data_IF_477704619924
#
_entry.id   IF_477704619924
#
_cell.length_a   1.000
_cell.length_b   1.000
_cell.length_c   1.000
_cell.angle_alpha   90.00
_cell.angle_beta   90.00
_cell.angle_gamma   90.00
#
_symmetry.space_group_name_H-M   'P 1'
#
loop_
_entity.id
_entity.type
_entity.pdbx_description
1 polymer ?
#
# COMPACT_ATOMS: atom_id res chain seq x y z
N UNK A 1 -1.26 -12.96 19.19
CA UNK A 1 -1.81 -12.31 18.37
C UNK A 1 -1.41 -10.92 17.63
N UNK A 2 -1.51 -10.44 18.48
CA UNK A 2 -0.26 -8.64 17.35
C UNK A 2 0.84 -9.00 16.67
N UNK A 3 1.71 -10.07 16.88
CA UNK A 3 3.07 -10.84 15.84
C UNK A 3 2.14 -11.52 14.56
N UNK A 4 0.49 -12.13 14.49
CA UNK A 4 0.62 -12.69 13.66
C UNK A 4 -0.20 -11.99 12.41
N UNK A 5 -0.24 -10.94 12.99
CA UNK A 5 -1.57 -9.70 11.89
C UNK A 5 -0.73 -9.10 10.78
N UNK A 6 0.50 -8.65 10.61
CA UNK A 6 1.21 -8.55 9.71
C UNK A 6 1.66 -9.40 8.31
N UNK A 7 1.82 -10.55 8.99
CA UNK A 7 2.59 -11.62 7.94
C UNK A 7 0.92 -12.39 7.36
N UNK A 8 -0.06 -12.19 8.43
CA UNK A 8 -1.49 -12.84 7.62
C UNK A 8 -1.74 -11.61 6.25
N UNK A 9 -1.51 -10.47 6.70
CA UNK A 9 -1.78 -9.07 5.82
C UNK A 9 -1.30 -9.19 4.53
N UNK A 10 -0.05 -11.02 4.42
CA UNK A 10 0.65 -10.79 3.21
C UNK A 10 -0.20 -12.02 2.34
N UNK A 11 -1.02 -12.48 2.70
CA UNK A 11 -1.76 -13.57 2.21
C UNK A 11 -2.63 -13.22 1.14
N UNK A 12 -2.47 -12.33 0.38
CA UNK A 12 -3.13 -11.59 -0.72
C UNK A 12 -3.98 -12.44 -1.79
N UNK A 13 -3.76 -13.76 -1.95
CA UNK A 13 -4.41 -14.54 -3.06
C UNK A 13 -5.77 -14.22 -2.79
N UNK A 14 -6.01 -14.54 -3.69
CA UNK A 14 -7.77 -14.53 -3.87
C UNK A 14 -8.15 -16.08 -4.30
N UNK A 15 -9.09 -16.72 -2.79
CA UNK A 15 -9.77 -17.97 -2.56
C UNK A 15 -10.83 -18.09 -2.92
N UNK A 16 -11.51 -17.18 -3.16
CA UNK A 16 -13.49 -16.90 -2.95
C UNK A 16 -13.54 -16.19 -4.26
N UNK A 17 -13.38 -16.68 -5.37
CA UNK A 17 -13.47 -16.04 -6.55
C UNK A 17 -14.84 -15.46 -6.34
N UNK A 18 -16.48 -16.12 -6.45
CA UNK A 18 -17.56 -16.05 -6.31
C UNK A 18 -17.67 -14.79 -5.88
N UNK A 19 -16.75 -13.72 -5.09
CA UNK A 19 -17.42 -12.96 -4.08
C UNK A 19 -17.44 -11.69 -4.47
N UNK A 20 -17.66 -10.75 -5.14
CA UNK A 20 -17.56 -9.39 -6.28
C UNK A 20 -16.83 -8.53 -5.23
N UNK A 21 -16.37 -8.36 -4.10
CA UNK A 21 -15.50 -7.65 -3.18
C UNK A 21 -13.77 -7.81 -3.50
N UNK A 22 -13.03 -7.44 -3.67
CA UNK A 22 -11.52 -7.28 -3.50
C UNK A 22 -11.43 -7.90 -2.28
N UNK A 23 -11.85 -7.19 -1.01
CA UNK A 23 -11.94 -8.12 0.04
C UNK A 23 -12.18 -9.18 0.61
N UNK A 24 -13.29 -9.91 0.18
CA UNK A 24 -14.18 -10.75 0.11
C UNK A 24 -13.36 -12.30 -0.69
N UNK A 25 -12.74 -11.79 -1.87
CA UNK A 25 -12.18 -13.32 -2.42
C UNK A 25 -10.82 -13.29 -1.17
N UNK A 26 -10.33 -12.37 -0.28
CA UNK A 26 -9.11 -12.85 0.26
C UNK A 26 -9.37 -13.45 1.69
N UNK A 27 -8.92 -14.48 2.20
CA UNK A 27 -8.85 -15.37 3.20
C UNK A 27 -8.58 -14.41 4.56
N UNK A 28 -8.05 -13.32 4.89
CA UNK A 28 -6.98 -12.46 5.22
C UNK A 28 -8.49 -11.86 6.66
N UNK A 29 -9.85 -11.91 5.58
CA UNK A 29 -10.51 -10.92 6.29
C UNK A 29 -11.63 -11.64 6.95
N UNK A 30 -11.55 -12.49 6.67
CA UNK A 30 -12.20 -13.80 7.55
C UNK A 30 -11.27 -13.98 8.65
N UNK A 31 -10.01 -14.51 8.20
CA UNK A 31 -8.92 -15.25 9.55
C UNK A 31 -8.88 -13.97 10.76
N UNK A 32 -8.95 -12.52 10.11
CA UNK A 32 -9.24 -11.33 10.85
C UNK A 32 -11.17 -10.88 11.98
N UNK A 33 -11.42 -11.32 11.25
CA UNK A 33 -13.01 -11.84 12.29
C UNK A 33 -13.36 -13.23 12.89
N UNK A 34 -12.39 -13.76 12.52
CA UNK A 34 -12.38 -15.17 13.71
C UNK A 34 -11.75 -14.62 14.96
N UNK A 35 -10.35 -14.03 14.71
CA UNK A 35 -9.87 -13.50 16.02
C UNK A 35 -10.21 -12.75 16.23
N UNK A 36 -11.32 -11.46 15.70
CA UNK A 36 -11.73 -10.86 17.32
C UNK A 36 -13.00 -11.29 17.33
N UNK A 37 -13.80 -12.23 17.17
CA UNK A 37 -14.60 -12.74 17.68
C UNK A 37 -13.65 -13.71 18.44
N UNK A 38 -13.06 -14.79 18.37
CA UNK A 38 -12.04 -15.27 19.60
C UNK A 38 -12.05 -14.05 21.30
N UNK A 39 -11.09 -12.75 20.61
CA UNK A 39 -10.89 -12.09 21.68
C UNK A 39 -12.70 -11.81 21.95
N UNK A 40 -13.25 -11.48 21.21
CA UNK A 40 -14.57 -10.68 22.17
C UNK A 40 -15.12 -11.92 23.09
N UNK A 41 -15.47 -13.20 22.53
CA UNK A 41 -15.40 -14.62 23.27
C UNK A 41 -14.52 -14.82 24.95
N UNK A 42 -13.26 -15.10 24.41
CA UNK A 42 -12.67 -15.11 25.68
C UNK A 42 -11.56 -13.95 26.28
N UNK A 43 -12.08 -13.18 25.86
CA UNK A 43 -11.19 -11.42 26.80
C UNK A 43 -12.30 -10.95 27.56
N UNK A 44 -13.51 -10.14 26.94
CA UNK A 44 -14.62 -9.49 27.11
C UNK A 44 -15.21 -10.56 27.58
N UNK A 45 -15.41 -11.72 27.74
CA UNK A 45 -16.57 -12.61 28.06
C UNK A 45 -17.81 -12.33 27.42
N UNK A 46 -17.91 -12.40 26.41
CA UNK A 46 -18.68 -11.93 25.57
C UNK A 46 -19.12 -10.50 25.70
N UNK A 47 -18.81 -9.78 26.06
CA UNK A 47 -19.52 -8.10 26.43
C UNK A 47 -18.36 -7.34 24.79
N UNK A 48 -18.99 -6.58 24.82
CA UNK A 48 -19.58 -5.53 23.09
C UNK A 48 -18.36 -4.66 24.12
N UNK A 49 -16.68 -4.80 23.36
CA UNK A 49 -15.85 -3.68 23.97
C UNK A 49 -16.58 -2.15 23.15
N UNK A 50 -16.53 -1.13 24.67
CA UNK A 50 -17.00 -0.19 24.26
C UNK A 50 -15.93 0.22 22.96
N UNK A 51 -17.55 0.68 21.88
CA UNK A 51 -16.45 0.95 20.66
C UNK A 51 -15.97 2.62 20.91
N UNK A 52 -14.38 2.84 21.15
CA UNK A 52 -13.46 3.89 21.09
C UNK A 52 -13.86 4.91 19.27
N UNK A 53 -15.28 4.78 18.86
CA UNK A 53 -15.14 6.29 17.65
C UNK A 53 -15.77 7.04 18.07
N UNK A 54 -14.83 8.22 18.24
CA UNK A 54 -15.05 9.35 18.43
C UNK A 54 -16.64 9.77 17.77
N UNK A 55 -17.63 10.88 18.28
CA UNK A 55 -18.71 11.08 17.43
C UNK A 55 -18.55 11.97 16.47
N UNK A 56 -17.21 13.14 16.56
CA UNK A 56 -16.95 14.08 14.88
C UNK A 56 -16.07 12.24 13.85
N UNK A 57 -15.92 11.16 14.50
CA UNK A 57 -15.59 9.96 13.18
C UNK A 57 -16.94 9.57 12.73
N UNK A 58 -18.35 9.28 13.91
CA UNK A 58 -18.69 8.84 13.30
C UNK A 58 -20.19 9.68 12.41
N UNK A 59 -19.68 11.02 13.14
CA UNK A 59 -20.63 12.65 11.84
C UNK A 59 -19.97 12.02 10.53
N UNK A 60 -18.56 12.40 10.33
CA UNK A 60 -17.90 12.47 9.16
C UNK A 60 -18.06 11.18 8.34
N UNK A 61 -18.23 10.09 8.90
CA UNK A 61 -18.39 8.55 8.17
C UNK A 61 -20.19 8.84 7.62
N UNK A 62 -20.91 9.01 8.35
CA UNK A 62 -22.23 9.15 8.06
C UNK A 62 -22.43 10.54 6.93
N UNK A 63 -21.83 12.10 6.61
CA UNK A 63 -21.48 12.56 5.77
C UNK A 63 -21.15 11.79 4.63
N UNK A 64 -19.96 10.97 5.05
CA UNK A 64 -19.52 10.30 3.63
C UNK A 64 -20.51 9.43 2.87
N UNK A 65 -20.87 8.92 3.33
CA UNK A 65 -22.10 7.23 3.41
C UNK A 65 -22.95 8.52 2.58
N UNK A 66 -23.92 9.67 3.05
CA UNK A 66 -24.66 10.84 2.69
C UNK A 66 -24.20 11.39 1.09
N UNK A 67 -23.11 11.37 1.16
CA UNK A 67 -22.34 12.37 -0.46
C UNK A 67 -22.29 11.44 -1.43
N UNK A 68 -21.54 9.85 -1.11
CA UNK A 68 -21.40 9.34 -1.75
C UNK A 68 -22.68 8.35 -2.65
N UNK A 69 -24.04 8.30 -1.82
CA UNK A 69 -25.32 7.93 -2.18
C UNK A 69 -25.62 8.82 -3.29
N UNK A 70 -25.77 10.12 -2.67
CA UNK A 70 -26.26 11.26 -3.81
C UNK A 70 -24.91 11.51 -5.35
N UNK A 71 -23.90 10.87 -5.10
CA UNK A 71 -22.27 10.86 -6.06
C UNK A 71 -23.28 9.77 -6.82
N UNK A 72 -23.64 9.03 -6.54
CA UNK A 72 -23.93 7.66 -7.10
C UNK A 72 -24.79 7.55 -7.86
N UNK A 73 -25.84 8.29 -7.06
CA UNK A 73 -27.28 8.33 -7.67
C UNK A 73 -27.18 9.57 -8.90
N UNK A 74 -26.09 10.71 -8.92
CA UNK A 74 -26.22 11.46 -9.79
C UNK A 74 -25.31 10.58 -11.24
N UNK A 75 -24.83 10.08 -10.71
CA UNK A 75 -23.93 9.52 -11.78
C UNK A 75 -24.76 8.47 -12.67
N UNK A 76 -25.50 7.76 -12.22
CA UNK A 76 -26.45 6.86 -12.30
C UNK A 76 -27.24 7.60 -13.59
N UNK A 77 -27.65 8.77 -13.42
CA UNK A 77 -28.49 9.55 -14.60
C UNK A 77 -27.92 10.39 -15.76
N UNK A 78 -26.62 10.17 -15.35
CA UNK A 78 -25.47 10.53 -16.06
C UNK A 78 -24.88 9.95 -17.39
N UNK A 79 -24.95 8.22 -16.65
CA UNK A 79 -24.21 7.27 -17.67
C UNK A 79 -25.66 7.08 -18.78
N UNK A 80 -25.28 7.25 -19.76
CA UNK A 80 -25.91 6.76 -20.75
C UNK A 80 -25.70 5.30 -21.77
N UNK A 81 -24.34 4.63 -21.65
CA UNK A 81 -24.17 3.04 -22.00
C UNK A 81 -25.03 2.57 -20.73
N UNK A 82 -25.87 1.54 -21.07
CA UNK A 82 -26.53 0.85 -20.54
C UNK A 82 -25.27 -0.15 -19.77
N UNK A 83 -24.11 -0.67 -20.96
CA UNK A 83 -23.26 -1.60 -19.98
C UNK A 83 -22.11 -1.12 -18.53
N UNK A 84 -22.23 -0.14 -18.80
CA UNK A 84 -21.66 0.57 -17.49
C UNK A 84 -22.84 1.31 -16.37
N UNK A 85 -24.05 1.23 -16.58
CA UNK A 85 -24.95 1.46 -16.18
C UNK A 85 -25.38 0.37 -14.85
N UNK A 86 -24.65 0.47 -14.33
CA UNK A 86 -24.94 -0.73 -12.47
C UNK A 86 -26.15 0.07 -11.68
N UNK A 87 -26.87 -0.78 -10.87
CA UNK A 87 -27.48 -0.26 -9.85
C UNK A 87 -27.11 0.55 -9.08
N UNK A 88 -27.81 1.46 -8.38
CA UNK A 88 -27.13 2.62 -7.51
C UNK A 88 -26.87 2.30 -6.33
N UNK A 89 -28.14 1.08 -5.95
CA UNK A 89 -28.68 1.06 -4.43
C UNK A 89 -27.25 -0.21 -4.62
N UNK A 90 -27.63 -1.31 -5.36
CA UNK A 90 -26.51 -2.24 -5.03
C UNK A 90 -24.90 -1.86 -5.14
N UNK A 91 -24.28 -0.36 -5.84
CA UNK A 91 -22.87 0.17 -6.00
C UNK A 91 -23.33 0.82 -4.26
N UNK A 92 -24.37 1.22 -3.84
CA UNK A 92 -23.94 1.72 -2.55
C UNK A 92 -23.81 1.04 -1.73
N UNK A 93 -24.61 -0.21 -1.54
CA UNK A 93 -24.09 -1.51 -0.76
C UNK A 93 -22.62 -1.73 -0.39
N UNK A 94 -22.39 -2.57 -1.79
CA UNK A 94 -20.76 -2.61 -2.04
C UNK A 94 -19.99 -1.15 -1.09
N UNK A 95 -20.35 0.02 -1.31
CA UNK A 95 -19.52 1.01 -0.71
C UNK A 95 -19.75 0.69 0.91
N UNK A 96 -20.82 0.32 1.06
CA UNK A 96 -21.14 0.13 3.02
C UNK A 96 -20.45 -1.18 3.15
N UNK A 97 -20.04 -1.89 2.39
CA UNK A 97 -19.34 -3.75 2.74
C UNK A 97 -17.77 -2.81 2.53
N UNK A 98 -17.48 -2.49 1.70
CA UNK A 98 -16.19 -1.54 1.50
C UNK A 98 -15.53 -0.87 2.40
N UNK A 99 -16.62 0.40 3.28
CA UNK A 99 -16.31 0.91 4.76
C UNK A 99 -16.24 -0.01 6.07
N UNK A 100 -17.17 -1.10 6.17
CA UNK A 100 -17.79 -2.13 7.10
C UNK A 100 -16.00 -2.88 6.55
N UNK A 101 -15.10 -3.48 5.96
CA UNK A 101 -14.11 -4.10 5.91
C UNK A 101 -13.14 -2.90 6.59
N UNK A 102 -13.08 -1.69 6.09
CA UNK A 102 -11.77 -1.05 6.83
C UNK A 102 -11.62 -0.95 8.65
N UNK A 103 -13.58 -1.15 9.10
CA UNK A 103 -13.89 -1.22 10.40
C UNK A 103 -13.28 -2.52 10.46
N UNK A 104 -13.26 -3.46 10.08
CA UNK A 104 -12.53 -4.85 10.42
C UNK A 104 -10.99 -4.67 10.81
N UNK A 105 -10.29 -3.83 9.83
CA UNK A 105 -8.59 -3.42 10.14
C UNK A 105 -8.46 -2.66 11.14
N UNK A 106 -9.46 -1.67 11.91
CA UNK A 106 -9.69 -0.84 13.03
C UNK A 106 -9.88 -1.47 14.15
N UNK A 107 -10.81 -2.68 14.41
CA UNK A 107 -11.06 -3.52 15.23
C UNK A 107 -9.57 -4.57 15.74
N UNK A 108 -9.51 -5.21 14.52
CA UNK A 108 -8.23 -6.04 15.09
C UNK A 108 -7.24 -5.20 15.80
N UNK A 109 -6.89 -3.62 15.47
CA UNK A 109 -5.45 -3.16 15.48
C UNK A 109 -5.96 -2.36 16.73
N UNK A 110 -6.86 -2.06 17.13
CA UNK A 110 -7.37 -1.43 18.17
C UNK A 110 -7.14 -2.58 19.39
N UNK A 111 -7.80 -3.76 18.79
CA UNK A 111 -7.22 -5.10 19.97
C UNK A 111 -5.89 -5.33 20.26
N UNK A 112 -4.62 -5.16 18.96
CA UNK A 112 -3.61 -5.79 19.02
C UNK A 112 -2.41 -4.68 19.42
N UNK A 113 -3.06 -3.32 19.88
CA UNK A 113 -2.23 -2.43 20.07
C UNK A 113 -2.29 -1.73 21.19
N UNK A 114 -3.16 -2.30 22.09
CA UNK A 114 -3.07 -2.29 23.83
C UNK A 114 -2.44 -1.89 24.26
N UNK A 115 -0.84 -2.21 24.23
CA UNK A 115 0.06 -1.96 25.08
C UNK A 115 1.38 -1.67 24.37
N UNK A 116 2.48 -1.16 24.77
CA UNK A 116 3.77 -1.54 24.15
C UNK A 116 4.76 -2.56 23.77
N UNK A 117 4.30 -3.66 24.70
CA UNK A 117 4.44 -5.07 24.69
C UNK A 117 3.93 -5.53 23.12
N UNK A 118 2.13 -5.34 23.07
CA UNK A 118 1.42 -5.97 22.17
C UNK A 118 1.69 -5.25 21.02
N UNK A 119 2.40 -4.06 20.90
CA UNK A 119 2.84 -2.95 19.77
C UNK A 119 4.24 -3.20 19.30
N UNK A 120 5.00 -3.66 20.20
CA UNK A 120 6.51 -4.40 19.80
C UNK A 120 6.35 -5.73 19.26
N UNK A 121 5.03 -6.44 19.59
CA UNK A 121 4.99 -7.70 19.06
C UNK A 121 4.69 -7.49 17.39
N UNK A 122 3.86 -6.42 17.70
CA UNK A 122 3.03 -6.20 15.96
C UNK A 122 4.18 -5.72 14.80
N UNK A 123 4.83 -4.96 15.44
CA UNK A 123 6.11 -4.58 14.46
C UNK A 123 7.32 -5.74 14.61
N UNK A 124 7.40 -6.60 15.46
CA UNK A 124 8.45 -8.01 15.39
C UNK A 124 7.67 -8.65 14.32
N UNK A 125 6.42 -8.55 14.27
CA UNK A 125 5.51 -9.75 12.70
C UNK A 125 5.71 -8.75 12.02
N UNK A 126 5.99 -7.30 11.50
CA UNK A 126 6.51 -6.90 10.20
C UNK A 126 8.38 -7.29 9.99
N UNK A 127 8.90 -7.50 11.07
CA UNK A 127 9.87 -7.94 10.38
C UNK A 127 9.70 -9.41 9.79
N UNK A 128 9.08 -10.39 10.30
CA UNK A 128 8.86 -11.85 9.52
C UNK A 128 8.38 -11.58 8.41
N UNK A 129 7.32 -10.69 8.18
CA UNK A 129 6.56 -10.15 7.33
C UNK A 129 8.14 -10.01 6.09
N UNK A 130 8.53 -8.69 6.61
CA UNK A 130 9.44 -8.83 5.60
C UNK A 130 10.43 -9.54 4.71
N UNK A 131 10.58 -10.31 6.26
CA UNK A 131 11.89 -11.59 5.64
C UNK A 131 11.26 -12.59 4.97
N UNK A 132 9.90 -12.95 5.05
CA UNK A 132 9.23 -13.44 4.24
C UNK A 132 8.96 -13.16 2.72
N UNK A 133 8.44 -11.77 2.87
CA UNK A 133 8.84 -11.18 1.99
C UNK A 133 9.95 -11.49 1.01
N UNK A 134 11.44 -11.28 1.30
CA UNK A 134 12.56 -11.34 0.55
C UNK A 134 12.90 -12.82 0.14
N UNK A 135 12.70 -13.52 1.12
CA UNK A 135 12.45 -15.06 1.11
C UNK A 135 12.19 -15.49 -0.38
N UNK A 136 10.74 -15.37 -0.78
CA UNK A 136 10.11 -15.22 -1.83
C UNK A 136 10.71 -14.62 -3.04
N UNK A 137 10.98 -13.16 -2.63
CA UNK A 137 11.56 -12.55 -3.51
C UNK A 137 12.68 -13.33 -4.32
N UNK A 138 13.50 -13.06 -3.32
CA UNK A 138 14.94 -13.87 -3.79
C UNK A 138 14.83 -15.33 -4.53
N UNK A 139 13.41 -16.06 -4.24
CA UNK A 139 13.31 -17.34 -4.95
C UNK A 139 12.84 -17.17 -6.33
N UNK A 140 12.26 -15.72 -6.50
CA UNK A 140 11.87 -15.41 -7.88
C UNK A 140 13.10 -14.64 -8.88
N UNK A 141 14.17 -14.11 -8.10
CA UNK A 141 15.20 -13.87 -8.71
C UNK A 141 16.11 -14.69 -8.96
N UNK A 142 16.70 -16.02 -8.02
CA UNK A 142 16.85 -17.10 -8.99
C UNK A 142 16.64 -17.85 -9.64
N UNK A 143 15.31 -17.61 -9.98
CA UNK A 143 14.82 -17.87 -11.03
C UNK A 143 14.82 -17.38 -12.44
N UNK A 144 14.87 -15.73 -12.24
CA UNK A 144 15.11 -15.11 -13.45
C UNK A 144 16.98 -15.28 -13.74
N UNK A 145 17.76 -15.73 -13.07
CA UNK A 145 19.36 -16.13 -12.98
C UNK A 145 19.27 -18.09 -13.41
N UNK A 146 18.60 -18.49 -12.91
CA UNK A 146 18.69 -20.21 -12.94
C UNK A 146 17.12 -20.66 -13.10
N UNK A 147 16.75 -20.53 -14.45
CA UNK A 147 15.28 -20.96 -14.51
C UNK A 147 15.14 -22.41 -13.74
N UNK A 148 15.91 -23.66 -14.54
CA UNK A 148 15.76 -24.78 -14.10
C UNK A 148 15.63 -25.21 -12.29
N UNK A 149 16.50 -24.10 -11.63
CA UNK A 149 16.89 -24.68 -10.47
C UNK A 149 15.44 -24.56 -9.83
N UNK A 150 14.80 -23.31 -9.68
CA UNK A 150 14.28 -22.91 -8.95
C UNK A 150 12.19 -22.84 -9.70
N UNK A 151 12.20 -23.06 -10.76
CA UNK A 151 11.01 -23.13 -11.80
C UNK A 151 9.46 -23.90 -11.12
N UNK A 152 10.17 -25.15 -10.06
CA UNK A 152 9.06 -25.59 -9.27
C UNK A 152 8.78 -24.79 -8.46
N UNK A 153 9.60 -24.16 -7.59
CA UNK A 153 9.19 -23.11 -6.00
C UNK A 153 8.81 -22.27 -6.56
N UNK A 154 9.08 -21.36 -7.86
CA UNK A 154 8.03 -20.41 -8.16
C UNK A 154 6.64 -20.65 -8.56
N UNK A 155 6.84 -21.88 -9.79
CA UNK A 155 5.29 -22.32 -10.03
C UNK A 155 4.43 -22.48 -8.82
N UNK A 156 4.72 -23.30 -7.72
CA UNK A 156 4.13 -23.66 -6.22
C UNK A 156 3.79 -22.49 -6.06
N UNK A 157 4.89 -21.42 -5.67
CA UNK A 157 3.89 -20.19 -5.05
C UNK A 157 3.36 -19.39 -5.49
N UNK A 158 3.69 -19.49 -7.28
CA UNK A 158 2.45 -18.36 -7.78
C UNK A 158 1.49 -19.34 -8.07
N UNK A 159 1.33 -20.53 -8.27
CA UNK A 159 0.02 -21.40 -7.83
C UNK A 159 -0.82 -21.31 -6.97
N UNK A 160 -0.45 -21.10 -5.35
CA UNK A 160 -1.13 -20.86 -4.63
C UNK A 160 -1.11 -19.70 -3.11
N UNK A 161 -0.17 -18.63 -3.84
CA UNK A 161 -0.03 -17.49 -2.99
C UNK A 161 -0.28 -16.27 -3.66
N UNK A 162 0.26 -16.13 -4.81
CA UNK A 162 0.82 -15.26 -5.73
C UNK A 162 -0.98 -14.20 -5.68
N UNK A 163 -1.13 -13.47 -5.47
CA UNK A 163 -2.40 -12.32 -5.76
C UNK A 163 -2.12 -12.43 -7.77
N UNK A 164 -3.74 -12.68 -7.81
CA UNK A 164 -3.87 -12.13 -9.34
C UNK A 164 -5.43 -11.12 -9.50
N UNK A 165 -5.12 -10.65 -10.42
CA UNK A 165 -5.88 -9.98 -11.13
C UNK A 165 -7.20 -10.76 -11.33
N UNK A 166 -8.58 -10.25 -10.97
CA UNK A 166 -10.10 -11.07 -11.01
C UNK A 166 -9.84 -11.77 -12.73
N UNK A 167 -9.61 -10.75 -13.64
CA UNK A 167 -10.10 -10.80 -15.14
C UNK A 167 -9.29 -11.79 -15.77
N UNK A 168 -8.15 -12.15 -15.08
CA UNK A 168 -6.82 -13.18 -15.44
C UNK A 168 -7.17 -14.30 -14.84
N UNK A 169 -7.31 -14.50 -13.84
CA UNK A 169 -7.95 -15.97 -13.13
C UNK A 169 -8.39 -16.78 -13.91
N UNK A 170 -9.15 -16.47 -14.97
CA UNK A 170 -9.75 -17.85 -16.17
C UNK A 170 -8.47 -18.21 -16.92
N UNK A 171 -8.27 -19.34 -16.67
CA UNK A 171 -7.32 -20.38 -17.66
C UNK A 171 -7.08 -20.37 -19.56
N UNK A 172 -7.96 -19.29 -20.04
CA UNK A 172 -8.04 -19.28 -20.93
C UNK A 172 -7.70 -18.39 -21.87
N UNK A 173 -7.19 -17.02 -21.24
CA UNK A 173 -6.24 -15.92 -22.32
C UNK A 173 -4.78 -16.84 -22.35
N UNK A 174 -4.12 -17.50 -23.29
CA UNK A 174 -2.82 -17.97 -23.78
C UNK A 174 -1.61 -16.48 -23.46
N UNK A 175 -2.32 -15.27 -23.47
CA UNK A 175 -1.58 -14.33 -23.14
C UNK A 175 -1.60 -13.52 -22.21
N UNK A 176 -1.97 -14.46 -20.99
CA UNK A 176 -2.42 -13.63 -19.76
C UNK A 176 -1.54 -13.46 -18.93
N UNK A 177 -0.87 -12.30 -18.38
CA UNK A 177 0.53 -12.52 -17.18
C UNK A 177 0.73 -13.73 -16.36
N UNK A 178 -0.11 -14.73 -16.22
CA UNK A 178 0.22 -15.69 -15.59
C UNK A 178 0.33 -17.16 -16.17
N UNK A 179 0.22 -17.05 -17.63
CA UNK A 179 0.19 -18.23 -18.26
C UNK A 179 0.83 -19.18 -17.96
N UNK A 180 2.14 -18.50 -17.77
CA UNK A 180 3.03 -19.86 -17.08
C UNK A 180 3.00 -20.11 -15.88
N UNK A 181 1.66 -19.68 -15.18
CA UNK A 181 2.04 -20.30 -13.72
C UNK A 181 2.14 -19.21 -13.18
N UNK A 182 2.98 -18.38 -12.79
CA UNK A 182 3.87 -17.46 -11.93
C UNK A 182 3.97 -15.83 -12.92
N UNK A 183 3.67 -14.51 -12.36
CA UNK A 183 4.09 -13.69 -12.76
C UNK A 183 5.64 -13.54 -13.52
N UNK A 184 6.36 -13.95 -12.75
CA UNK A 184 7.76 -14.29 -12.69
C UNK A 184 8.64 -14.67 -13.73
N UNK A 185 7.36 -16.02 -14.05
CA UNK A 185 8.22 -17.07 -15.02
C UNK A 185 7.49 -16.35 -16.49
N UNK A 186 6.11 -15.70 -16.35
CA UNK A 186 6.15 -15.02 -17.72
C UNK A 186 6.52 -13.80 -18.26
N UNK A 187 7.11 -12.81 -17.04
CA UNK A 187 7.61 -11.53 -17.37
C UNK A 187 8.98 -11.53 -16.88
N UNK A 188 9.46 -12.02 -16.21
CA UNK A 188 10.81 -11.92 -15.61
C UNK A 188 10.82 -10.84 -14.67
N UNK A 189 9.75 -10.47 -14.46
CA UNK A 189 9.54 -9.23 -13.52
C UNK A 189 9.30 -9.59 -11.98
N UNK A 190 10.12 -9.65 -10.81
CA UNK A 190 9.67 -9.71 -9.43
C UNK A 190 8.69 -9.10 -8.96
N UNK A 191 7.58 -9.84 -8.62
CA UNK A 191 6.08 -9.29 -8.05
C UNK A 191 5.78 -9.81 -6.47
N UNK A 192 6.99 -10.86 -5.83
CA UNK A 192 6.77 -11.18 -4.18
C UNK A 192 5.55 -12.15 -4.62
N UNK A 193 4.75 -11.72 -3.81
CA UNK A 193 3.56 -12.48 -3.61
C UNK A 193 2.39 -11.01 -4.15
N UNK A 194 2.23 -10.21 -4.74
CA UNK A 194 1.80 -9.29 -5.14
C UNK A 194 0.75 -9.69 -6.94
N UNK A 195 -0.36 -8.57 -7.23
CA UNK A 195 -0.77 -9.00 -8.45
C UNK A 195 0.55 -8.80 -9.60
N UNK A 196 1.05 -7.54 -9.11
CA UNK A 196 2.65 -6.92 -10.04
C UNK A 196 3.82 -6.79 -9.22
N UNK A 197 4.78 -6.48 -9.82
CA UNK A 197 6.13 -6.08 -9.77
C UNK A 197 5.96 -4.63 -8.77
N UNK A 198 5.05 -3.18 -9.90
CA UNK A 198 4.58 -2.48 -9.50
C UNK A 198 4.28 -2.44 -7.40
N UNK A 199 3.19 -3.34 -7.81
CA UNK A 199 2.43 -3.45 -5.93
C UNK A 199 3.54 -3.76 -5.31
N UNK A 200 4.19 -4.97 -4.94
CA UNK A 200 5.33 -5.31 -4.65
C UNK A 200 6.66 -4.64 -4.15
N UNK A 201 7.18 -3.53 -5.35
CA UNK A 201 7.61 -2.67 -4.65
C UNK A 201 7.33 -1.49 -3.87
N UNK A 202 5.63 -1.52 -3.91
CA UNK A 202 4.95 -0.13 -3.51
C UNK A 202 4.80 -0.43 -2.05
N UNK A 203 4.30 -1.92 -1.87
CA UNK A 203 4.32 -2.88 -0.32
C UNK A 203 5.80 -2.86 0.08
N UNK A 204 6.85 -2.80 -0.25
CA UNK A 204 8.10 -2.66 0.48
C UNK A 204 8.24 -0.72 0.66
N UNK A 205 8.04 0.25 -0.36
CA UNK A 205 8.21 1.67 -0.17
C UNK A 205 7.53 1.88 1.27
N UNK A 206 6.05 1.86 1.43
CA UNK A 206 5.24 2.12 1.79
C UNK A 206 5.59 1.20 3.63
N UNK A 207 5.01 0.02 3.10
CA UNK A 207 4.74 -0.87 4.31
C UNK A 207 5.97 -1.14 5.53
N UNK A 208 6.82 -1.33 4.86
CA UNK A 208 8.36 -1.62 5.03
C UNK A 208 9.38 -0.19 5.53
N UNK A 209 10.27 -0.20 4.65
CA UNK A 209 10.81 1.02 4.91
C UNK A 209 10.46 2.00 5.68
N UNK A 210 9.18 2.79 5.70
CA UNK A 210 9.15 3.67 7.15
C UNK A 210 9.70 3.56 8.26
N UNK A 211 9.76 2.20 8.72
CA UNK A 211 10.14 1.37 9.99
C UNK A 211 11.77 1.49 10.01
N UNK A 212 12.10 0.91 9.00
CA UNK A 212 13.58 0.81 8.74
C UNK A 212 14.63 2.26 8.75
N UNK A 213 13.88 3.23 8.01
CA UNK A 213 14.29 4.55 7.56
C UNK A 213 14.36 5.54 9.42
N UNK A 214 13.57 5.23 9.73
CA UNK A 214 13.19 5.74 10.99
C UNK A 214 14.18 5.01 12.27
N UNK A 215 14.83 4.04 11.96
CA UNK A 215 15.46 3.02 12.79
C UNK A 215 16.68 3.87 12.78
N UNK A 216 17.27 3.81 11.88
CA UNK A 216 18.70 4.77 11.19
C UNK A 216 18.55 6.19 11.35
N UNK A 217 17.58 6.87 11.43
CA UNK A 217 17.47 8.03 11.54
C UNK A 217 17.54 8.24 13.30
N UNK A 218 17.01 7.66 14.26
CA UNK A 218 16.88 7.67 15.48
C UNK A 218 17.85 6.40 16.32
N UNK A 219 18.70 6.05 15.74
CA UNK A 219 19.63 4.63 15.90
C UNK A 219 18.98 3.66 16.57
N UNK A 220 17.97 3.52 16.43
CA UNK A 220 17.17 2.38 17.61
C UNK A 220 16.37 1.07 16.31
N UNK A 221 17.37 0.48 16.59
CA UNK A 221 16.47 -0.97 16.33
C UNK A 221 14.38 -0.95 16.48
N UNK A 222 14.15 -1.01 15.66
CA UNK A 222 12.40 -0.66 15.94
C UNK A 222 12.05 -2.16 16.24
N UNK A 223 13.04 -3.59 15.81
CA UNK A 223 12.54 -4.48 15.66
C UNK A 223 12.84 -5.64 16.56
N UNK A 224 13.69 -5.14 17.25
CA UNK A 224 14.97 -5.27 18.07
C UNK A 224 14.75 -4.66 20.16
N UNK A 225 15.09 -5.52 20.89
CA UNK A 225 14.96 -4.61 22.33
C UNK A 225 15.92 -3.75 22.72
N UNK A 226 17.33 -4.28 21.42
CA UNK A 226 18.65 -3.39 21.80
C UNK A 226 18.52 -2.55 21.75
N UNK A 227 18.73 -1.34 22.06
CA UNK A 227 18.92 -0.23 21.30
C UNK A 227 19.98 0.54 20.70
N UNK A 228 21.24 -0.44 20.14
CA UNK A 228 21.97 -0.11 18.84
C UNK A 228 22.52 -1.16 18.09
N UNK A 229 21.95 -2.03 17.95
CA UNK A 229 22.06 -3.09 17.03
C UNK A 229 21.20 -2.78 15.52
N UNK A 230 21.85 -2.08 15.01
CA UNK A 230 21.23 -1.62 13.54
C UNK A 230 21.32 -2.45 11.94
N UNK A 231 22.91 -3.66 12.34
CA UNK A 231 23.42 -4.33 11.25
C UNK A 231 21.94 -4.99 10.55
N UNK A 232 20.79 -5.63 11.32
CA UNK A 232 19.66 -6.59 10.86
C UNK A 232 19.17 -4.88 10.23
N UNK A 233 18.62 -3.72 10.37
CA UNK A 233 18.49 -2.98 10.14
C UNK A 233 19.44 -2.41 8.47
N UNK A 234 20.15 -2.31 8.65
CA UNK A 234 21.07 -1.84 7.03
C UNK A 234 21.23 -2.79 6.11
N UNK A 235 21.17 -4.53 6.84
CA UNK A 235 20.90 -5.51 5.52
C UNK A 235 19.45 -5.46 5.12
N UNK A 236 18.67 -5.38 6.40
CA UNK A 236 16.71 -5.39 5.38
C UNK A 236 17.16 -3.96 4.49
N UNK A 237 17.74 -3.09 4.51
CA UNK A 237 17.41 -1.75 3.90
C UNK A 237 18.10 -2.03 2.22
N UNK A 238 20.15 -2.53 2.34
CA UNK A 238 20.54 -2.67 0.93
C UNK A 238 19.23 -3.97 0.55
N UNK A 239 18.98 -5.34 0.95
CA UNK A 239 18.31 -5.73 0.28
C UNK A 239 16.50 -5.09 -0.31
N UNK A 240 16.15 -4.13 0.19
CA UNK A 240 15.10 -3.05 -0.04
C UNK A 240 15.45 -2.35 -1.46
N UNK A 241 16.79 -1.90 -1.80
CA UNK A 241 17.23 -1.44 -2.55
C UNK A 241 17.33 -2.11 -3.72
N UNK A 242 17.81 -4.10 -3.50
CA UNK A 242 18.08 -4.64 -4.14
C UNK A 242 16.76 -4.92 -5.25
N UNK A 243 15.52 -5.36 -4.25
CA UNK A 243 14.50 -5.68 -5.04
C UNK A 243 13.96 -4.56 -5.28
N UNK A 244 13.76 -3.60 -4.76
CA UNK A 244 13.64 -1.65 -5.93
C UNK A 244 13.92 -1.85 -7.23
N UNK A 245 15.32 -2.05 -7.12
CA UNK A 245 15.79 -2.10 -8.81
C UNK A 245 15.55 -3.15 -9.50
N UNK A 246 15.64 -4.56 -8.61
CA UNK A 246 15.31 -5.83 -9.54
C UNK A 246 13.93 -6.23 -9.88
N UNK A 247 13.09 -5.59 -9.26
CA UNK A 247 11.76 -5.46 -9.69
C UNK A 247 11.15 -5.04 -11.54
N UNK A 248 12.90 -4.05 -11.78
CA UNK A 248 12.62 -3.18 -13.06
C UNK A 248 11.40 -2.74 -13.54
N UNK A 249 10.80 -1.61 -12.21
CA UNK A 249 10.07 -0.87 -12.71
C UNK A 249 10.11 0.58 -12.35
N UNK A 250 9.49 1.14 -12.64
CA UNK A 250 9.65 2.65 -13.04
C UNK A 250 9.31 3.09 -11.55
N UNK A 251 8.47 2.48 -10.77
CA UNK A 251 8.12 2.92 -9.17
C UNK A 251 9.29 2.47 -8.44
N UNK A 252 9.74 1.29 -8.75
CA UNK A 252 10.94 0.75 -8.13
C UNK A 252 11.99 1.21 -8.09
N UNK A 253 12.32 2.20 -9.53
CA UNK A 253 13.89 3.30 -9.36
C UNK A 253 13.32 4.08 -8.52
N UNK A 254 12.37 4.93 -8.88
CA UNK A 254 11.74 6.12 -8.26
C UNK A 254 11.85 6.19 -6.77
N UNK A 255 11.00 4.89 -6.33
CA UNK A 255 10.90 4.73 -4.62
C UNK A 255 12.85 4.16 -4.01
N UNK A 256 13.38 3.74 -4.96
CA UNK A 256 14.95 3.86 -4.37
C UNK A 256 15.41 5.09 -4.64
N UNK A 257 15.35 5.66 -5.48
CA UNK A 257 15.78 7.25 -5.65
C UNK A 257 15.62 8.22 -4.25
N UNK A 258 14.20 7.96 -3.62
CA UNK A 258 13.49 9.06 -2.92
C UNK A 258 13.65 8.16 -1.21
N UNK A 259 13.72 6.66 -1.08
CA UNK A 259 14.57 6.06 0.01
C UNK A 259 16.10 6.71 0.20
N UNK A 260 16.76 6.52 -1.11
CA UNK A 260 17.84 7.61 -1.03
C UNK A 260 18.07 8.99 -0.29
N UNK A 261 17.60 10.18 -1.33
CA UNK A 261 17.33 10.97 -0.54
C UNK A 261 17.24 11.37 1.20
N UNK A 262 16.03 10.42 1.22
CA UNK A 262 15.85 10.41 2.69
C UNK A 262 16.98 10.26 3.49
N UNK A 263 17.81 8.91 3.11
CA UNK A 263 18.42 8.57 4.15
C UNK A 263 19.60 9.41 3.85
N UNK A 264 19.96 9.90 2.59
CA UNK A 264 21.25 10.91 2.37
C UNK A 264 21.15 12.28 3.29
N UNK A 265 19.68 12.92 3.66
CA UNK A 265 19.50 13.76 4.62
C UNK A 265 19.87 13.80 6.17
N UNK A 266 19.95 11.99 6.72
CA UNK A 266 20.25 11.82 8.18
C UNK A 266 21.75 11.45 8.27
N UNK A 267 22.63 11.16 6.79
CA UNK A 267 23.92 11.42 6.68
C UNK A 267 24.90 12.41 7.28
N UNK A 268 25.83 11.77 7.93
CA UNK A 268 27.28 12.30 8.14
C UNK A 268 27.68 13.01 7.14
N UNK A 269 28.31 14.37 7.30
CA UNK A 269 29.45 14.51 6.00
C UNK A 269 30.03 13.52 4.94
N UNK A 270 30.79 12.71 5.87
CA UNK A 270 31.93 11.83 4.96
C UNK A 270 30.93 10.71 4.59
N UNK A 271 29.79 10.43 5.21
CA UNK A 271 29.02 9.02 4.65
C UNK A 271 28.67 9.77 3.42
N UNK A 272 27.66 11.00 3.21
CA UNK A 272 27.02 11.50 2.03
C UNK A 272 28.15 11.14 0.97
N UNK A 273 29.49 11.13 1.51
CA UNK A 273 30.31 11.65 0.27
C UNK A 273 30.65 10.18 -0.26
N UNK A 274 31.03 9.29 0.71
CA UNK A 274 30.84 7.51 0.60
C UNK A 274 29.76 7.31 -0.56
N UNK A 275 28.54 7.50 -0.03
CA UNK A 275 27.73 7.15 -0.50
C UNK A 275 27.12 7.52 -1.82
N UNK A 276 27.67 9.00 -2.01
CA UNK A 276 27.64 9.92 -3.82
C UNK A 276 28.66 8.82 -4.57
N UNK A 277 29.55 8.73 -4.15
CA UNK A 277 31.00 7.66 -4.57
C UNK A 277 30.51 6.42 -5.20
N UNK A 278 29.43 5.77 -4.29
CA UNK A 278 29.00 4.49 -4.34
C UNK A 278 27.98 4.19 -5.38
N UNK A 279 27.13 5.40 -5.27
CA UNK A 279 26.28 5.49 -6.63
C UNK A 279 26.33 5.78 -7.49
N UNK A 280 27.73 6.77 -7.79
CA UNK A 280 28.46 6.99 -9.47
C UNK A 280 29.19 5.92 -9.83
N UNK A 281 29.91 4.98 -8.99
CA UNK A 281 30.36 3.95 -9.26
C UNK A 281 29.27 2.99 -9.74
N UNK A 282 28.19 2.16 -8.67
CA UNK A 282 27.24 1.47 -9.23
C UNK A 282 26.49 1.61 -11.12
N UNK A 283 26.09 3.35 -10.30
CA UNK A 283 25.71 3.47 -11.96
C UNK A 283 26.91 3.18 -13.07
N UNK A 284 28.37 3.63 -13.23
CA UNK A 284 29.25 3.73 -14.04
C UNK A 284 29.29 2.09 -14.24
N UNK A 285 29.03 0.95 -13.41
CA UNK A 285 29.11 -0.12 -13.66
C UNK A 285 27.74 -0.69 -14.52
N UNK A 286 26.63 -0.75 -14.27
CA UNK A 286 25.50 -0.49 -14.73
C UNK A 286 25.63 -0.26 -16.33
N UNK A 287 26.06 1.42 -15.94
CA UNK A 287 26.23 1.43 -17.58
C UNK A 287 27.35 0.74 -18.52
N UNK A 288 28.82 0.81 -18.09
CA UNK A 288 29.62 -0.56 -18.43
C UNK A 288 28.99 -1.62 -18.53
N UNK A 289 28.48 -2.39 -18.08
CA UNK A 289 28.34 -3.77 -18.52
C UNK A 289 26.90 -3.94 -19.48
N UNK A 290 26.04 -2.54 -19.62
CA UNK A 290 25.16 -2.48 -20.86
C UNK A 290 25.51 -1.64 -21.65
N UNK A 291 26.72 -1.09 -22.02
CA UNK A 291 27.29 -0.71 -22.90
C UNK A 291 27.53 -2.21 -24.27
N UNK A 292 27.34 -2.95 -23.91
CA UNK A 292 27.46 -4.02 -25.00
C UNK A 292 26.25 -4.82 -25.53
N UNK A 293 25.26 -4.18 -24.70
CA UNK A 293 23.74 -4.66 -24.63
C UNK A 293 22.88 -4.18 -25.68
N UNK A 294 22.44 -4.89 -26.59
CA UNK A 294 21.39 -4.14 -27.37
C UNK A 294 20.33 -3.79 -26.56
N UNK A 295 19.94 -4.08 -25.67
CA UNK A 295 18.94 -4.02 -24.46
C UNK A 295 18.55 -2.53 -23.90
N UNK A 296 19.81 -1.90 -23.85
CA UNK A 296 19.61 -0.76 -23.41
C UNK A 296 19.31 0.23 -24.50
N UNK A 297 19.98 0.15 -25.97
CA UNK A 297 19.82 1.37 -27.11
C UNK A 297 18.34 0.98 -27.18
N UNK A 298 17.56 -0.54 -27.24
CA UNK A 298 16.05 -0.90 -26.97
C UNK A 298 15.39 -0.39 -26.15
N UNK A 299 15.85 -0.40 -24.79
CA UNK A 299 14.96 0.78 -23.78
C UNK A 299 15.06 2.04 -23.64
N UNK A 300 16.07 2.40 -24.33
CA UNK A 300 16.53 4.30 -24.40
C UNK A 300 15.29 4.85 -25.65
N UNK A 301 15.43 3.69 -26.48
CA UNK A 301 14.49 3.63 -28.07
C UNK A 301 13.00 3.75 -27.63
N UNK A 302 12.79 2.54 -26.62
CA UNK A 302 11.20 2.39 -26.25
C UNK A 302 10.88 2.83 -25.31
N UNK A 303 11.61 3.74 -24.11
CA UNK A 303 11.14 4.79 -22.89
C UNK A 303 11.46 5.58 -23.12
N UNK A 304 12.56 6.16 -23.97
CA UNK A 304 12.60 7.47 -23.77
C UNK A 304 12.42 8.39 -25.21
N UNK A 305 12.71 7.83 -26.60
CA UNK A 305 12.77 8.45 -27.65
C UNK A 305 11.52 8.35 -28.39
N UNK A 306 11.24 6.82 -28.80
CA UNK A 306 9.76 6.29 -29.47
C UNK A 306 8.87 6.55 -28.55
N UNK A 307 7.88 7.20 -28.25
CA UNK A 307 7.29 7.33 -27.14
C UNK A 307 5.47 7.23 -28.29
N UNK A 308 5.48 6.75 -29.26
CA UNK A 308 4.32 6.51 -30.55
C UNK A 308 3.90 4.90 -29.68
N UNK A 309 2.29 5.10 -28.96
CA UNK A 309 2.25 3.69 -29.22
C UNK A 309 2.52 2.74 -27.67
N UNK A 310 2.94 3.41 -26.75
CA UNK A 310 3.31 2.84 -25.08
C UNK A 310 2.46 2.98 -24.18
N UNK A 311 2.35 2.64 -23.29
CA UNK A 311 1.47 2.57 -21.78
C UNK A 311 1.77 3.56 -21.08
N UNK A 312 2.94 4.22 -21.61
CA UNK A 312 2.96 5.63 -20.97
C UNK A 312 2.34 6.53 -21.50
N UNK A 313 1.70 6.71 -23.21
CA UNK A 313 0.74 7.92 -23.37
C UNK A 313 -0.62 7.30 -22.13
N UNK A 314 -0.74 5.65 -22.37
CA UNK A 314 -2.06 5.87 -21.63
C UNK A 314 -2.09 6.05 -20.18
N UNK A 315 -0.65 6.19 -19.19
CA UNK A 315 -0.71 6.49 -18.22
C UNK A 315 -1.43 8.09 -17.71
N UNK A 316 -0.05 8.85 -19.14
CA UNK A 316 -0.87 10.06 -18.83
C UNK A 316 -2.22 10.67 -19.64
N UNK A 317 -2.63 9.95 -20.02
CA UNK A 317 -3.96 10.10 -20.64
C UNK A 317 -5.19 9.89 -19.42
N UNK A 318 -4.72 8.51 -18.95
CA UNK A 318 -5.69 7.94 -17.98
C UNK A 318 -5.47 9.38 -16.58
N UNK A 319 -4.46 10.23 -16.17
CA UNK A 319 -4.22 11.00 -16.05
C UNK A 319 -5.28 12.19 -15.85
N UNK A 320 -4.85 12.67 -17.02
CA UNK A 320 -5.71 13.70 -17.47
C UNK A 320 -7.20 13.62 -17.16
N UNK A 321 -7.69 12.22 -17.71
CA UNK A 321 -9.02 12.07 -17.92
C UNK A 321 -9.52 12.34 -16.48
N UNK A 322 -8.97 11.50 -15.53
CA UNK A 322 -9.26 11.60 -13.81
C UNK A 322 -8.88 13.15 -13.70
N UNK A 323 -8.18 13.80 -14.12
CA UNK A 323 -8.31 15.62 -13.95
C UNK A 323 -9.71 16.41 -13.98
N UNK A 324 -10.20 15.70 -15.10
CA UNK A 324 -11.37 16.30 -16.33
C UNK A 324 -12.16 16.12 -15.26
N UNK A 325 -12.48 14.50 -14.97
CA UNK A 325 -13.46 14.09 -14.29
C UNK A 325 -13.71 14.83 -12.36
N UNK A 326 -12.07 15.16 -12.15
CA UNK A 326 -12.33 15.57 -11.14
C UNK A 326 -12.61 17.44 -11.47
N UNK A 327 -12.35 18.12 -12.30
CA UNK A 327 -12.62 19.63 -11.85
C UNK A 327 -14.34 19.81 -12.62
N UNK A 328 -14.57 18.33 -13.04
CA UNK A 328 -16.33 18.20 -13.65
C UNK A 328 -17.40 18.05 -12.62
N UNK A 329 -16.95 17.15 -10.95
CA UNK A 329 -16.96 16.99 -10.20
C UNK A 329 -16.45 17.45 -9.12
N UNK A 330 -16.22 18.25 -8.67
CA UNK A 330 -14.81 18.57 -7.45
C UNK A 330 -15.65 18.81 -6.16
N UNK A 331 -16.75 18.70 -5.77
CA UNK A 331 -17.02 18.34 -4.70
C UNK A 331 -17.28 17.30 -3.87
N UNK A 332 -18.22 16.43 -4.72
CA UNK A 332 -18.58 15.08 -4.18
C UNK A 332 -18.32 13.58 -4.95
N UNK A 333 -17.72 14.16 -6.00
CA UNK A 333 -17.36 12.99 -7.02
C UNK A 333 -18.49 12.73 -7.90
N UNK A 334 -17.96 11.53 -8.71
CA UNK A 334 -18.58 10.80 -9.46
C UNK A 334 -19.18 9.37 -8.36
N UNK A 335 -18.87 9.24 -7.14
CA UNK A 335 -19.02 8.14 -6.72
C UNK A 335 -18.25 7.09 -6.75
N UNK A 336 -18.27 6.28 -6.06
CA UNK A 336 -17.69 4.75 -5.86
C UNK A 336 -17.54 3.89 -6.80
N UNK A 337 -16.63 3.38 -7.66
CA UNK A 337 -16.86 2.51 -8.85
C UNK A 337 -17.61 2.89 -9.60
N UNK A 338 -18.02 4.37 -10.19
CA UNK A 338 -18.34 4.95 -11.18
C UNK A 338 -17.39 5.30 -12.60
N UNK A 339 -16.14 5.20 -11.84
CA UNK A 339 -14.94 5.98 -12.71
C UNK A 339 -14.54 5.61 -13.61
N UNK A 340 -14.67 3.96 -14.34
CA UNK A 340 -14.10 3.45 -15.50
C UNK A 340 -15.30 4.44 -16.95
N UNK A 341 -16.07 4.52 -16.37
CA UNK A 341 -17.09 4.90 -17.40
C UNK A 341 -16.91 6.33 -17.97
N UNK A 342 -16.78 7.62 -16.66
CA UNK A 342 -16.38 8.32 -16.50
C UNK A 342 -14.74 8.71 -17.20
N UNK A 343 -13.84 7.57 -17.15
CA UNK A 343 -12.56 7.45 -17.74
C UNK A 343 -12.26 7.39 -19.22
N UNK A 344 -13.40 6.40 -19.51
CA UNK A 344 -13.69 6.09 -21.11
C UNK A 344 -14.10 7.09 -21.74
N UNK A 345 -15.13 7.98 -21.11
CA UNK A 345 -15.32 9.08 -22.18
C UNK A 345 -14.89 10.47 -22.03
N UNK A 346 -13.81 10.59 -21.19
CA UNK A 346 -12.97 11.56 -20.94
C UNK A 346 -11.62 11.75 -21.44
N UNK A 347 -11.05 10.17 -21.99
CA UNK A 347 -9.79 9.91 -22.64
C UNK A 347 -9.62 10.64 -23.76
N UNK A 348 -8.54 11.67 -23.72
CA UNK A 348 -7.84 11.89 -24.72
C UNK A 348 -8.10 11.33 -26.34
N UNK A 349 -8.56 11.87 -27.11
CA UNK A 349 -8.29 11.00 -28.80
C UNK A 349 -7.05 10.14 -28.70
N UNK A 350 -6.05 11.51 -28.50
CA UNK A 350 -4.72 10.42 -29.11
C UNK A 350 -4.25 9.02 -27.83
N UNK A 351 -5.06 9.37 -26.77
CA UNK A 351 -4.82 7.57 -26.39
C UNK A 351 -5.94 6.79 -26.40
N UNK A 352 -7.16 7.38 -27.11
CA UNK A 352 -8.06 6.01 -27.50
C UNK A 352 -7.59 5.31 -28.65
N UNK A 353 -6.88 5.68 -29.77
CA UNK A 353 -5.92 4.49 -30.61
C UNK A 353 -4.86 3.76 -30.27
N UNK A 354 -4.48 3.88 -29.08
CA UNK A 354 -3.64 2.77 -28.71
C UNK A 354 -4.10 1.24 -28.54
N UNK A 355 -2.98 0.29 -28.56
CA UNK A 355 -3.77 -1.36 -28.91
C UNK A 355 -3.88 -1.33 -27.40
N UNK A 356 -3.28 -0.92 -25.92
CA UNK A 356 -3.96 -1.55 -24.81
C UNK A 356 -5.36 -0.96 -24.47
N UNK A 357 -5.87 0.62 -25.21
CA UNK A 357 -6.63 1.00 -25.14
C UNK A 357 -7.91 0.34 -25.07
N UNK A 358 -7.82 -0.36 -27.02
CA UNK A 358 -8.75 -1.21 -27.22
C UNK A 358 -9.10 -2.79 -26.71
N UNK A 359 -7.66 -2.73 -25.95
CA UNK A 359 -8.06 -4.40 -25.07
C UNK A 359 -8.84 -3.54 -23.99
N UNK A 360 -8.83 -2.74 -23.37
CA UNK A 360 -9.48 -2.43 -21.92
C UNK A 360 -11.03 -1.47 -22.37
N UNK A 361 -11.66 -1.39 -23.11
CA UNK A 361 -12.24 -0.84 -23.95
C UNK A 361 -13.39 -2.36 -24.27
N UNK A 362 -12.67 -3.48 -25.16
CA UNK A 362 -12.97 -4.66 -25.11
C UNK A 362 -13.62 -5.50 -23.65
N UNK A 363 -12.51 -5.05 -22.52
CA UNK A 363 -13.20 -5.87 -21.22
C UNK A 363 -13.79 -4.69 -20.18
N UNK A 364 -14.26 -3.65 -20.98
CA UNK A 364 -15.02 -2.78 -19.93
C UNK A 364 -14.87 -2.29 -18.58
N UNK A 365 -13.54 -2.10 -18.59
CA UNK A 365 -12.42 -1.80 -17.49
C UNK A 365 -11.47 -1.01 -17.51
N UNK A 366 -12.01 0.27 -16.83
CA UNK A 366 -10.28 0.95 -17.12
C UNK A 366 -10.10 1.56 -15.60
N UNK A 367 -8.58 1.04 -15.10
CA UNK A 367 -7.92 0.94 -14.31
C UNK A 367 -7.81 2.39 -13.81
N UNK A 368 -7.83 2.77 -12.78
CA UNK A 368 -7.40 4.00 -12.55
C UNK A 368 -5.63 3.89 -12.13
N UNK A 369 -5.29 5.02 -12.94
CA UNK A 369 -3.47 5.01 -13.12
C UNK A 369 -2.99 6.08 -12.52
N UNK A 370 -3.67 7.19 -11.60
CA UNK A 370 -3.10 7.91 -10.22
C UNK A 370 -4.27 7.77 -9.26
N UNK A 371 -4.01 6.85 -7.83
CA UNK A 371 -4.72 6.87 -6.78
C UNK A 371 -5.19 7.69 -6.54
N UNK A 372 -4.41 8.99 -6.19
CA UNK A 372 -4.72 10.50 -5.56
C UNK A 372 -5.36 11.32 -7.14
N UNK A 373 -5.50 11.47 -7.97
CA UNK A 373 -6.67 11.85 -8.91
C UNK A 373 -7.94 11.05 -8.98
N UNK A 374 -8.13 9.46 -8.57
CA UNK A 374 -8.49 8.60 -8.35
C UNK A 374 -9.55 8.76 -7.36
N UNK A 375 -9.03 9.01 -5.91
CA UNK A 375 -9.63 9.73 -4.83
C UNK A 375 -10.13 11.13 -5.00
N UNK A 376 -9.73 12.24 -5.46
CA UNK A 376 -10.50 13.31 -5.90
C UNK A 376 -11.50 13.05 -7.23
N UNK A 377 -11.47 12.06 -8.17
CA UNK A 377 -12.75 12.14 -8.89
C UNK A 377 -13.80 11.30 -8.13
N UNK A 378 -13.50 9.79 -7.56
CA UNK A 378 -13.94 9.06 -6.25
C UNK A 378 -14.99 9.90 -5.54
N UNK A 379 -14.45 10.69 -4.39
CA UNK A 379 -15.01 11.03 -3.48
C UNK A 379 -14.89 12.57 -3.71
N UNK A 380 -14.59 13.46 -3.90
CA UNK A 380 -14.74 14.77 -4.41
C UNK A 380 -13.28 15.27 -3.26
N UNK A 381 -13.56 16.72 -3.32
CA UNK A 381 -12.46 17.42 -2.56
C UNK A 381 -12.76 17.30 -0.81
N UNK A 382 -14.41 17.49 -0.90
CA UNK A 382 -14.86 17.48 0.58
C UNK A 382 -14.14 16.50 1.50
N UNK A 383 -14.61 15.13 1.33
CA UNK A 383 -13.88 13.93 1.75
C UNK A 383 -12.46 13.59 1.68
N UNK A 384 -11.70 13.91 0.57
CA UNK A 384 -10.55 13.87 0.51
C UNK A 384 -9.54 14.80 1.41
N UNK A 385 -9.94 16.18 1.33
CA UNK A 385 -9.06 16.94 2.18
C UNK A 385 -9.75 16.85 3.67
N UNK A 386 -10.83 16.32 3.69
CA UNK A 386 -10.95 15.74 5.44
C UNK A 386 -9.73 14.95 6.06
N UNK A 387 -10.19 13.68 4.85
CA UNK A 387 -8.74 12.95 5.12
C UNK A 387 -7.37 13.33 5.40
N UNK A 388 -7.04 14.28 4.46
CA UNK A 388 -5.50 14.70 4.99
C UNK A 388 -5.28 15.51 5.85
N UNK A 389 -6.94 16.64 6.16
CA UNK A 389 -6.93 17.55 7.48
C UNK A 389 -6.28 16.52 8.73
N UNK A 390 -7.17 15.34 8.65
CA UNK A 390 -7.14 14.37 9.77
C UNK A 390 -5.49 14.23 10.19
N UNK A 391 -5.30 13.14 9.06
CA UNK A 391 -3.50 12.41 8.96
C UNK A 391 -2.84 14.18 9.61
N UNK A 392 -2.92 15.31 8.85
CA UNK A 392 -2.16 16.56 9.16
C UNK A 392 -2.17 16.77 10.38
N UNK A 393 -3.32 16.80 11.61
CA UNK A 393 -3.53 17.18 12.33
C UNK A 393 -3.06 16.02 13.89
N UNK A 394 -3.52 14.81 13.15
CA UNK A 394 -2.87 13.12 13.63
C UNK A 394 -1.41 13.87 13.79
N UNK A 395 -0.72 13.61 13.06
CA UNK A 395 1.08 13.58 12.84
C UNK A 395 1.72 15.14 14.02
N UNK A 396 1.20 15.95 14.34
CA UNK A 396 0.99 16.93 14.98
C UNK A 396 0.84 16.71 16.17
N UNK A 397 -0.45 15.95 16.67
CA UNK A 397 -0.12 15.88 18.10
C UNK A 397 0.57 14.62 18.15
N UNK A 398 1.26 13.88 17.27
CA UNK A 398 1.88 12.43 17.67
C UNK A 398 3.47 12.91 18.33
N UNK A 399 3.63 14.23 16.95
CA UNK A 399 5.18 14.56 17.36
C UNK A 399 4.98 15.22 19.03
N UNK A 400 4.11 15.75 19.34
CA UNK A 400 3.83 16.57 20.51
C UNK A 400 4.05 16.01 21.62
N UNK A 401 3.32 14.62 21.97
CA UNK A 401 3.44 13.60 22.92
C UNK A 401 5.07 12.92 22.99
N UNK A 402 5.46 12.46 21.71
CA UNK A 402 6.96 12.38 21.60
C UNK A 402 8.10 13.14 22.19
N UNK A 403 7.76 14.35 22.16
CA UNK A 403 8.40 15.39 22.24
C UNK A 403 7.92 15.58 24.41
N UNK A 404 6.86 15.79 24.74
CA UNK A 404 7.11 15.24 26.23
C UNK A 404 7.54 14.11 26.43
N UNK A 405 7.38 13.10 26.28
CA UNK A 405 7.90 11.69 26.49
C UNK A 405 9.00 11.72 26.89
N UNK A 406 9.63 12.53 25.69
CA UNK A 406 11.61 12.76 25.79
C UNK A 406 11.76 13.45 26.75
N UNK A 407 11.21 14.81 27.24
CA UNK A 407 11.22 15.74 28.32
C UNK A 407 10.88 14.89 30.01
N UNK A 408 10.36 14.45 29.59
CA UNK A 408 9.76 13.24 31.01
C UNK A 408 10.83 12.11 31.41
N UNK A 409 11.67 12.04 30.39
CA UNK A 409 12.00 10.82 30.22
C UNK A 409 11.52 9.26 30.58
N UNK A 410 10.22 9.54 29.74
CA UNK A 410 9.49 7.96 29.56
C UNK A 410 10.35 7.16 29.12
N UNK A 411 10.60 5.46 29.47
CA UNK A 411 11.40 4.55 29.25
C UNK A 411 11.46 3.86 27.49
N UNK A 412 9.91 4.41 26.97
CA UNK A 412 9.69 3.86 25.96
C UNK A 412 9.71 5.07 24.79
N UNK A 413 10.18 6.15 25.14
CA UNK A 413 10.20 7.37 24.40
C UNK A 413 11.18 7.63 23.34
N UNK A 414 11.91 6.57 22.93
CA UNK A 414 12.99 6.30 22.29
C UNK A 414 12.32 5.57 21.16
N UNK A 415 11.29 4.71 21.51
CA UNK A 415 10.73 3.75 20.66
C UNK A 415 9.35 4.65 20.39
N UNK A 416 8.81 5.37 20.55
CA UNK A 416 7.84 6.49 20.32
C UNK A 416 7.81 7.21 19.26
N UNK A 417 9.00 7.87 19.54
CA UNK A 417 9.82 9.04 18.68
C UNK A 417 10.06 8.08 17.24
N UNK A 418 10.64 6.82 17.42
CA UNK A 418 10.73 5.91 16.02
C UNK A 418 9.58 5.61 15.19
N UNK A 419 8.68 5.54 16.14
CA UNK A 419 6.90 5.12 15.63
C UNK A 419 6.16 5.99 14.80
N UNK A 420 6.65 7.43 15.73
CA UNK A 420 6.42 8.74 14.77
C UNK A 420 7.17 9.10 13.57
N UNK A 421 8.42 8.74 13.59
CA UNK A 421 8.72 8.95 12.29
C UNK A 421 8.62 7.80 11.21
N UNK A 422 8.52 6.42 11.97
CA UNK A 422 7.99 5.52 10.76
C UNK A 422 6.35 5.92 10.26
N UNK A 423 5.43 6.54 11.01
CA UNK A 423 4.14 7.32 10.93
C UNK A 423 4.28 8.31 9.60
N UNK A 424 5.37 9.30 10.03
CA UNK A 424 5.30 10.26 9.07
C UNK A 424 5.87 10.19 7.92
N UNK A 425 6.78 9.01 7.83
CA UNK A 425 6.85 8.44 6.52
C UNK A 425 6.28 7.85 5.80
N UNK A 426 5.95 6.72 6.48
CA UNK A 426 4.53 5.97 5.96
C UNK A 426 3.76 6.76 4.84
N UNK A 427 3.23 8.34 5.77
CA UNK A 427 1.88 8.75 5.41
C UNK A 427 3.14 9.81 4.10
N UNK A 428 4.01 10.48 4.22
CA UNK A 428 4.51 10.79 2.75
C UNK A 428 4.52 9.76 1.85
N UNK A 429 5.25 8.50 2.14
CA UNK A 429 5.36 7.32 0.81
C UNK A 429 3.62 7.00 0.21
N UNK A 430 3.13 6.92 0.96
CA UNK A 430 1.13 6.43 0.58
C UNK A 430 1.44 7.84 -0.44
N UNK A 431 1.22 9.20 0.20
CA UNK A 431 1.07 9.57 -0.58
C UNK A 431 1.69 10.21 -1.77
N UNK A 432 3.24 9.75 -2.08
CA UNK A 432 3.95 9.73 -3.37
C UNK A 432 3.60 8.80 -3.73
N UNK A 433 3.34 7.47 -3.66
CA UNK A 433 2.85 5.93 -4.71
C UNK A 433 1.42 6.63 -4.90
N UNK A 434 0.83 7.76 -4.36
CA UNK A 434 -0.82 7.78 -5.16
C UNK A 434 -0.75 8.63 -6.01
N UNK A 435 0.19 8.98 -6.44
CA UNK A 435 0.41 9.72 -7.51
C UNK A 435 0.49 9.06 -8.99
N UNK A 436 0.57 7.34 -8.57
CA UNK A 436 0.67 6.54 -9.61
C UNK A 436 -0.39 5.46 -9.35
N UNK A 437 -0.60 4.43 -10.27
CA UNK A 437 -1.20 3.43 -9.91
C UNK A 437 -0.67 2.06 -8.40
N UNK A 438 -1.96 2.09 -7.31
CA UNK A 438 -1.16 0.80 -6.41
C UNK A 438 -2.42 0.44 -5.62
N UNK A 439 -2.65 -0.65 -5.43
CA UNK A 439 -3.82 -1.49 -4.10
C UNK A 439 -3.72 -0.65 -3.39
N UNK A 440 -4.15 0.50 -3.15
CA UNK A 440 -4.57 1.76 -1.48
C UNK A 440 -5.42 0.94 -0.47
N UNK A 441 -5.32 0.16 -0.61
CA UNK A 441 -7.12 -0.31 0.10
C UNK A 441 -6.34 -1.86 0.63
N UNK A 442 -5.40 -2.04 -0.12
CA UNK A 442 -5.14 -3.66 -0.01
C UNK A 442 -4.61 -3.39 2.11
N UNK A 443 -5.08 -4.64 2.65
CA UNK A 443 -4.67 -5.42 4.07
C UNK A 443 -3.67 -4.43 4.89
N UNK A 444 -2.56 -4.78 4.27
CA UNK A 444 -1.54 -4.10 4.65
C UNK A 444 -1.16 -2.75 5.29
N UNK A 445 -1.86 -1.83 4.54
CA UNK A 445 -1.79 -0.49 4.17
C UNK A 445 -2.98 0.39 5.61
N UNK A 446 -3.79 -1.06 4.72
CA UNK A 446 -5.29 -0.70 6.40
C UNK A 446 -4.37 -0.83 8.17
N UNK A 447 -3.91 -2.11 7.91
CA UNK A 447 -3.73 -2.22 9.46
C UNK A 447 -2.43 -1.57 9.97
N UNK A 448 -1.58 -0.74 8.44
CA UNK A 448 -0.68 -0.13 9.44
C UNK A 448 -1.25 1.74 9.51
N UNK A 449 -1.88 1.68 8.95
CA UNK A 449 -2.71 3.01 9.01
C UNK A 449 -3.24 3.07 10.84
N UNK A 450 -4.21 1.86 10.61
CA UNK A 450 -4.76 1.44 12.30
C UNK A 450 -3.50 1.59 13.13
N UNK A 451 -2.42 1.03 13.53
CA UNK A 451 -1.64 1.06 14.01
C UNK A 451 -0.98 1.97 14.60
N UNK A 452 -0.83 3.04 13.76
CA UNK A 452 0.20 4.33 13.59
C UNK A 452 -1.42 4.92 14.81
N UNK A 453 -2.44 4.94 14.47
CA UNK A 453 -3.21 5.66 15.09
C UNK A 453 -3.92 5.27 16.66
N UNK A 454 -3.81 3.41 16.96
CA UNK A 454 -4.34 3.01 18.23
C UNK A 454 -2.94 3.33 19.06
N UNK A 455 -1.86 3.04 18.49
CA UNK A 455 -0.39 3.13 19.37
C UNK A 455 -0.36 5.21 19.40
N UNK A 456 -0.86 5.71 18.82
CA UNK A 456 -1.23 7.03 19.30
C UNK A 456 -1.69 7.31 20.89
N UNK A 457 -3.23 6.90 20.54
CA UNK A 457 -4.63 6.92 21.70
C UNK A 457 -3.82 6.38 22.65
N UNK A 458 -3.11 4.82 22.06
CA UNK A 458 -2.07 4.28 24.14
C UNK A 458 -1.32 5.33 24.66
N UNK A 459 -0.26 6.02 23.67
CA UNK A 459 1.08 6.51 23.86
C UNK A 459 0.50 7.60 24.76
N UNK A 460 -0.73 8.45 24.41
CA UNK A 460 -1.28 10.02 24.52
C UNK A 460 -2.12 9.60 26.25
N UNK A 461 -2.58 8.45 26.07
CA UNK A 461 -3.39 7.52 27.46
C UNK A 461 -2.16 7.73 28.72
N UNK A 462 -1.13 6.88 28.23
CA UNK A 462 -0.02 6.70 29.28
C UNK A 462 0.93 7.87 29.66
N UNK A 463 0.74 9.13 28.58
CA UNK A 463 1.27 10.24 28.81
C UNK A 463 1.03 11.22 29.50
N UNK A 464 -0.64 11.44 29.31
CA UNK A 464 -1.23 12.55 30.02
C UNK A 464 -2.30 12.31 31.34
N UNK A 465 -2.77 10.71 30.94
CA UNK A 465 -2.77 10.31 32.11
C UNK A 465 -1.90 9.42 33.20
N UNK A 466 -1.52 10.53 34.13
CA UNK A 466 -0.95 9.83 35.58
C UNK A 466 -1.76 8.59 35.62
N UNK A 467 -0.91 7.14 36.41
CA UNK A 467 -1.64 5.85 36.78
C UNK A 467 -2.23 6.33 37.97
N UNK A 468 -3.43 6.66 38.41
CA UNK A 468 -4.13 7.15 39.54
C UNK A 468 -5.71 5.77 38.79
N UNK A 469 -5.86 5.04 39.08
CA UNK A 469 -6.55 3.17 38.96
C UNK A 469 -6.87 2.96 37.58
N UNK A 470 -5.80 2.18 37.28
CA UNK A 470 -5.93 1.18 36.36
C UNK A 470 -6.07 -0.40 37.10
N UNK A 471 -6.99 -0.08 38.21
CA UNK A 471 -8.17 -1.35 38.87
C UNK A 471 -9.41 -1.50 38.44
N UNK A 472 -9.98 -1.85 37.15
CA UNK A 472 -11.24 -2.65 36.93
C UNK A 472 -11.13 -1.46 35.44
N UNK A 473 -10.75 -2.34 34.17
CA UNK A 473 -11.70 -2.68 33.01
C UNK A 473 -11.49 -4.05 33.18
#
# INVERSE_FOLDING_TARGET
MSFLIWPLAMFIASYFIKVPNYFGSKIQIYIYLILIIIYIVFVYKGKVPKILISKKIMLFLSITLVLQFIAIFISYFKIDLIDYKNNPIKMFINFCIFFLVIFIHYYIMLISTSSFKSSKAFVKGGLFALIISFIVASCQLTYIFFPSISESIVSFIGKFFEARWKDQQISSNPYGYYSQGSYVQTLKRINGLTEEASNFVTQLFIGFTPFLIASVKNKYNVFQTKKDNLLLVYVLLILSFVFFIMAQTTSGFLFAFIVFLVLYRHMSKYAKYFFLSAGVLITLLVLGYNIKNNYIADAFNNYIFNKQGNSNINRAGNTLALLKIFISNIFIGVGFDNQSYFLYINLPEWARHNSEYFMRVQNKYFPVLSVFLGWLSSFGILIVSFVFIYIYKFLKKFKAITITAQNMNHPESIYMKTIYDSSFYFFCFTFISSLFAYVWYASIYLILFFFFICFYYHAEHVIYKRPESVTKI
#
